data_IF_597785667066
#
_entry.id   IF_597785667066
#
_cell.length_a   1.000
_cell.length_b   1.000
_cell.length_c   1.000
_cell.angle_alpha   90.00
_cell.angle_beta   90.00
_cell.angle_gamma   90.00
#
_symmetry.space_group_name_H-M   'P 1'
#
loop_
_entity.id
_entity.type
_entity.pdbx_description
1 polymer ?
#
# COMPACT_ATOMS: atom_id res chain seq x y z
N UNK A 1 69.65 61.61 -7.70
CA UNK A 1 70.17 62.45 -9.26
C UNK A 1 69.57 62.04 -10.62
N UNK A 2 68.50 61.50 -11.28
CA UNK A 2 68.00 61.97 -12.03
C UNK A 2 68.01 61.04 -13.22
N UNK A 3 67.14 60.88 -14.33
CA UNK A 3 66.03 61.73 -14.44
C UNK A 3 64.84 60.63 -14.78
N UNK A 4 63.64 60.95 -14.84
CA UNK A 4 62.40 61.05 -15.38
C UNK A 4 62.18 61.37 -17.06
N UNK A 5 61.43 61.30 -18.18
CA UNK A 5 59.85 60.37 -18.08
C UNK A 5 59.78 59.82 -19.46
N UNK A 6 58.78 59.03 -19.53
CA UNK A 6 57.70 59.01 -20.84
C UNK A 6 57.46 57.95 -21.35
N UNK A 7 56.07 57.02 -20.95
CA UNK A 7 54.90 56.93 -21.63
C UNK A 7 53.69 56.17 -21.19
N UNK A 8 52.98 56.82 -20.93
CA UNK A 8 51.59 56.34 -20.38
C UNK A 8 50.74 56.16 -21.45
N UNK A 9 49.45 55.22 -21.56
CA UNK A 9 48.31 54.62 -22.36
C UNK A 9 47.93 53.37 -21.99
N UNK A 10 46.62 52.53 -21.53
CA UNK A 10 46.30 51.84 -20.50
C UNK A 10 46.37 50.89 -20.46
N UNK A 11 45.79 50.01 -20.04
CA UNK A 11 45.89 48.13 -20.31
C UNK A 11 44.33 47.80 -20.65
N UNK A 12 44.44 46.58 -21.63
CA UNK A 12 43.34 45.75 -22.01
C UNK A 12 43.01 45.09 -20.85
N UNK A 13 42.34 45.00 -20.23
CA UNK A 13 41.79 44.10 -19.27
C UNK A 13 40.90 42.75 -19.88
N UNK A 14 41.84 41.64 -19.52
CA UNK A 14 41.52 40.49 -19.45
C UNK A 14 40.35 40.28 -18.55
N UNK A 15 39.50 40.13 -19.14
CA UNK A 15 38.03 39.57 -18.13
C UNK A 15 38.48 37.71 -18.19
N UNK A 16 38.59 37.78 -16.47
CA UNK A 16 38.33 36.56 -16.11
C UNK A 16 36.98 35.97 -15.91
N UNK A 17 36.19 34.88 -16.93
CA UNK A 17 35.02 34.73 -16.76
C UNK A 17 34.36 33.76 -15.39
N UNK A 18 33.76 34.51 -14.56
CA UNK A 18 33.29 33.91 -12.92
C UNK A 18 32.47 32.94 -13.82
N UNK A 19 32.18 31.88 -13.72
CA UNK A 19 30.99 30.66 -14.04
C UNK A 19 29.88 31.06 -12.87
N UNK A 20 28.72 31.53 -13.67
CA UNK A 20 27.37 31.78 -12.77
C UNK A 20 26.97 30.61 -13.47
N UNK A 21 26.91 29.49 -12.16
CA UNK A 21 25.84 28.30 -12.22
C UNK A 21 24.02 29.14 -11.93
N UNK A 22 23.71 29.27 -13.59
CA UNK A 22 22.56 29.50 -13.70
C UNK A 22 21.67 28.18 -14.18
N UNK A 23 21.45 27.11 -12.98
CA UNK A 23 20.56 26.02 -13.12
C UNK A 23 19.62 25.98 -14.49
N UNK A 24 19.33 25.59 -15.28
CA UNK A 24 17.89 25.60 -16.25
C UNK A 24 17.21 24.09 -16.31
N UNK A 25 16.03 24.11 -16.55
CA UNK A 25 15.21 22.84 -16.41
C UNK A 25 15.30 21.97 -17.72
N UNK A 26 16.20 21.24 -17.61
CA UNK A 26 16.25 19.77 -18.52
C UNK A 26 15.78 19.99 -19.67
N UNK A 27 13.83 19.57 -19.32
CA UNK A 27 13.04 19.49 -20.23
C UNK A 27 12.68 21.52 -21.46
N UNK A 28 12.85 22.08 -20.33
CA UNK A 28 12.44 23.26 -21.29
C UNK A 28 13.48 24.45 -21.40
N UNK A 29 14.81 24.44 -20.58
CA UNK A 29 16.08 24.91 -20.77
C UNK A 29 15.30 26.58 -19.81
N UNK A 30 14.31 26.63 -19.38
CA UNK A 30 13.70 27.42 -18.73
C UNK A 30 14.17 28.45 -17.51
N UNK A 31 14.74 28.80 -16.75
CA UNK A 31 15.36 28.94 -15.57
C UNK A 31 14.76 28.55 -14.21
N UNK A 32 15.12 28.14 -13.37
CA UNK A 32 15.03 27.16 -12.39
C UNK A 32 14.89 28.40 -10.86
N UNK A 33 13.96 28.56 -10.27
CA UNK A 33 13.78 29.81 -9.32
C UNK A 33 14.04 29.06 -7.59
N UNK A 34 14.89 27.86 -7.50
CA UNK A 34 15.39 27.78 -6.08
C UNK A 34 16.98 27.01 -6.39
N UNK A 35 17.61 27.41 -5.54
CA UNK A 35 18.81 26.79 -5.83
C UNK A 35 18.83 24.91 -5.18
N UNK A 36 20.04 24.54 -5.53
CA UNK A 36 20.40 23.13 -5.29
C UNK A 36 20.18 22.96 -3.99
N UNK A 37 19.77 21.66 -3.63
CA UNK A 37 19.40 21.04 -2.30
C UNK A 37 20.99 21.00 -1.57
N UNK A 38 21.22 21.15 -0.36
CA UNK A 38 22.68 21.41 0.38
C UNK A 38 23.17 20.13 0.13
N UNK A 39 24.50 19.81 -0.20
CA UNK A 39 24.97 18.54 -0.32
C UNK A 39 25.38 17.70 1.60
N UNK A 40 24.88 16.64 1.14
CA UNK A 40 25.08 15.68 2.14
C UNK A 40 26.11 16.40 3.69
N UNK A 41 25.04 16.35 4.56
CA UNK A 41 26.88 16.24 5.85
C UNK A 41 27.21 15.01 6.66
N UNK A 42 28.46 14.62 6.54
CA UNK A 42 28.83 13.43 7.55
C UNK A 42 27.77 12.86 8.46
N UNK A 43 26.98 13.56 9.20
CA UNK A 43 26.73 13.19 10.32
C UNK A 43 24.89 12.68 9.82
N UNK A 44 24.53 12.65 8.50
CA UNK A 44 23.24 11.88 8.10
C UNK A 44 23.21 11.02 6.55
N UNK A 45 24.47 9.89 6.77
CA UNK A 45 24.25 8.96 5.36
C UNK A 45 23.16 8.61 5.08
N UNK A 46 22.77 8.55 3.62
CA UNK A 46 21.97 7.80 3.14
C UNK A 46 21.46 6.56 3.69
N UNK A 47 20.21 6.47 3.82
CA UNK A 47 19.76 5.16 4.11
C UNK A 47 20.42 4.20 3.28
N UNK A 48 20.77 3.30 4.09
CA UNK A 48 21.50 1.73 3.24
C UNK A 48 20.43 1.35 2.13
N UNK A 49 18.82 1.54 2.43
CA UNK A 49 17.96 1.04 1.36
C UNK A 49 17.45 2.18 0.70
N UNK A 50 17.89 1.54 -0.79
CA UNK A 50 17.15 2.21 -2.18
C UNK A 50 16.17 1.38 -2.28
N UNK A 51 15.19 1.19 -2.25
CA UNK A 51 13.85 0.70 -2.88
C UNK A 51 14.20 0.19 -4.62
N UNK A 52 14.01 -1.15 -5.02
CA UNK A 52 14.29 -1.08 -6.23
C UNK A 52 13.34 -0.11 -7.28
N UNK A 53 13.32 0.48 -7.71
CA UNK A 53 12.07 1.71 -8.44
C UNK A 53 12.16 0.92 -9.87
N UNK A 54 11.07 0.02 -9.85
CA UNK A 54 10.38 0.63 -11.65
C UNK A 54 10.47 1.80 -11.70
N UNK A 55 10.77 2.41 -12.94
CA UNK A 55 9.90 3.81 -13.27
C UNK A 55 8.32 3.48 -13.58
N UNK A 56 7.53 4.31 -12.63
CA UNK A 56 6.22 4.57 -13.25
C UNK A 56 5.97 4.65 -14.96
N UNK A 57 5.36 3.65 -15.24
CA UNK A 57 5.45 3.46 -16.95
C UNK A 57 4.22 4.73 -16.64
N UNK A 58 4.56 5.58 -16.98
CA UNK A 58 4.06 6.57 -18.03
C UNK A 58 3.21 6.10 -19.50
N UNK A 59 1.57 5.42 -19.05
CA UNK A 59 0.62 4.80 -19.91
C UNK A 59 0.17 6.04 -20.79
N UNK A 60 0.68 6.40 -22.07
CA UNK A 60 0.40 7.34 -22.71
C UNK A 60 -1.06 7.35 -22.65
N UNK A 61 -1.55 8.56 -22.45
CA UNK A 61 -3.62 8.71 -22.29
C UNK A 61 -3.87 7.89 -23.41
N UNK A 62 -3.57 7.44 -24.54
CA UNK A 62 -4.70 7.15 -25.90
C UNK A 62 -4.50 5.65 -25.65
N UNK A 63 -4.03 5.35 -25.74
CA UNK A 63 -3.38 3.69 -24.97
C UNK A 63 -4.23 3.18 -23.84
N UNK A 64 -4.04 3.57 -22.65
CA UNK A 64 -5.11 2.95 -21.15
C UNK A 64 -5.79 2.39 -21.64
N UNK A 65 -6.70 2.58 -21.70
CA UNK A 65 -8.08 1.92 -22.80
C UNK A 65 -8.06 1.31 -23.20
N UNK A 66 -7.10 0.41 -24.06
CA UNK A 66 -6.85 -0.63 -25.08
C UNK A 66 -5.83 -1.50 -24.47
N UNK A 67 -5.01 -1.17 -23.60
CA UNK A 67 -4.00 -1.82 -22.83
C UNK A 67 -4.65 -2.83 -21.53
N UNK A 68 -5.79 -2.34 -21.17
CA UNK A 68 -6.56 -2.16 -19.81
C UNK A 68 -7.70 -3.79 -20.29
N UNK A 69 -8.05 -3.54 -21.35
CA UNK A 69 -8.98 -4.66 -22.16
C UNK A 69 -8.11 -5.78 -22.95
N UNK A 70 -6.96 -5.15 -22.74
CA UNK A 70 -6.50 -6.38 -23.38
C UNK A 70 -5.33 -7.64 -22.74
N UNK A 71 -5.32 -6.73 -21.24
CA UNK A 71 -4.43 -7.74 -19.78
C UNK A 71 -5.37 -8.44 -19.21
N UNK A 72 -4.98 -9.50 -19.42
CA UNK A 72 -5.37 -10.77 -18.50
C UNK A 72 -5.89 -10.74 -17.39
N UNK A 73 -7.14 -10.47 -16.68
CA UNK A 73 -7.61 -10.19 -15.73
C UNK A 73 -7.14 -11.91 -14.88
N UNK A 74 -6.59 -11.86 -13.61
CA UNK A 74 -6.26 -12.82 -12.72
C UNK A 74 -7.99 -13.27 -12.69
N UNK A 75 -7.98 -14.42 -12.52
CA UNK A 75 -9.48 -15.78 -12.57
C UNK A 75 -8.90 -15.93 -10.79
N UNK A 76 -10.44 -16.01 -10.10
CA UNK A 76 -10.44 -16.44 -9.00
C UNK A 76 -9.85 -18.19 -9.39
N UNK A 77 -9.20 -18.25 -8.17
CA UNK A 77 -8.46 -19.90 -7.57
C UNK A 77 -9.14 -20.36 -6.51
N UNK A 78 -9.60 -22.04 -6.33
CA UNK A 78 -9.49 -22.17 -5.17
C UNK A 78 -8.10 -22.70 -4.58
N UNK A 79 -7.61 -21.86 -3.66
CA UNK A 79 -6.82 -21.74 -2.76
C UNK A 79 -6.29 -23.39 -2.29
N UNK A 80 -4.98 -24.17 -2.28
CA UNK A 80 -4.82 -25.41 -2.22
C UNK A 80 -4.27 -25.79 -0.76
N UNK A 81 -5.17 -26.57 -0.10
CA UNK A 81 -4.92 -26.86 1.48
C UNK A 81 -3.20 -27.51 1.24
N UNK A 82 -2.48 -27.14 2.00
CA UNK A 82 -1.04 -27.50 2.20
C UNK A 82 -1.62 -29.12 2.81
N UNK A 83 -0.89 -30.28 2.78
CA UNK A 83 -0.96 -31.61 3.33
C UNK A 83 0.39 -31.49 4.25
N UNK A 84 0.16 -32.51 5.53
CA UNK A 84 1.68 -32.63 6.05
C UNK A 84 2.51 -34.34 4.92
N UNK A 85 4.15 -34.37 5.39
CA UNK A 85 4.57 -33.61 6.45
C UNK A 85 4.89 -32.00 6.17
N UNK A 86 4.76 -30.78 7.30
CA UNK A 86 4.86 -29.41 7.05
C UNK A 86 6.54 -29.26 7.50
N UNK A 87 6.80 -28.12 6.64
CA UNK A 87 8.31 -27.79 6.54
C UNK A 87 8.11 -26.11 6.96
N UNK A 88 7.84 -25.79 8.24
CA UNK A 88 7.78 -24.18 8.52
C UNK A 88 9.06 -24.11 8.63
N UNK A 89 9.02 -22.07 8.06
CA UNK A 89 10.55 -21.99 8.30
C UNK A 89 10.00 -20.49 8.27
N UNK A 90 11.06 -19.42 8.80
CA UNK A 90 11.07 -18.00 9.01
C UNK A 90 11.23 -17.46 7.29
N UNK A 91 10.38 -16.67 7.13
CA UNK A 91 10.07 -16.24 5.80
C UNK A 91 11.48 -15.08 5.70
N UNK A 92 12.23 -14.92 4.44
CA UNK A 92 13.10 -14.43 4.20
C UNK A 92 13.15 -13.74 2.86
N UNK A 93 13.55 -12.40 3.03
CA UNK A 93 13.47 -11.90 1.41
C UNK A 93 14.38 -12.52 0.34
N UNK A 94 13.38 -12.93 -0.96
CA UNK A 94 14.26 -13.21 -1.77
C UNK A 94 14.17 -12.37 -3.32
N UNK A 95 13.27 -11.36 -3.55
CA UNK A 95 13.55 -9.95 -4.56
C UNK A 95 14.32 -9.13 -3.71
N UNK A 96 15.12 -9.29 -4.92
CA UNK A 96 16.67 -8.33 -5.06
C UNK A 96 16.73 -7.43 -6.36
N UNK A 97 15.95 -7.81 -7.11
CA UNK A 97 16.30 -7.33 -8.62
C UNK A 97 15.00 -7.33 -9.15
N UNK A 98 14.72 -6.87 -10.28
CA UNK A 98 13.88 -6.52 -11.68
C UNK A 98 13.95 -8.26 -12.25
N UNK A 99 14.74 -8.88 -12.36
CA UNK A 99 14.40 -10.84 -12.58
C UNK A 99 14.09 -11.26 -11.96
N UNK A 100 13.85 -11.32 -10.37
CA UNK A 100 13.18 -11.69 -9.48
C UNK A 100 11.77 -11.33 -9.21
N UNK A 101 11.71 -10.44 -9.33
CA UNK A 101 10.11 -9.85 -9.82
C UNK A 101 9.31 -10.62 -11.13
N UNK A 102 10.27 -10.34 -12.27
CA UNK A 102 9.59 -10.95 -13.20
C UNK A 102 9.59 -12.65 -12.89
N UNK A 103 10.56 -13.61 -12.24
CA UNK A 103 10.22 -15.28 -11.91
C UNK A 103 9.41 -15.09 -10.96
N UNK A 104 8.95 -14.12 -10.02
CA UNK A 104 7.93 -14.29 -8.94
C UNK A 104 6.55 -14.25 -9.30
N UNK A 105 6.24 -13.61 -10.46
CA UNK A 105 5.01 -13.26 -11.25
C UNK A 105 4.71 -14.59 -11.69
N UNK A 106 5.81 -15.35 -11.85
CA UNK A 106 5.54 -16.50 -13.01
C UNK A 106 5.34 -17.71 -12.02
N UNK A 107 5.39 -17.18 -10.86
CA UNK A 107 6.00 -18.81 -9.73
C UNK A 107 3.99 -19.10 -9.65
N UNK A 108 3.77 -20.08 -9.25
CA UNK A 108 2.58 -20.70 -8.91
C UNK A 108 2.02 -19.50 -7.36
N UNK A 109 2.97 -19.34 -6.75
CA UNK A 109 2.86 -18.65 -5.61
C UNK A 109 1.72 -17.26 -5.44
N UNK A 110 2.36 -16.38 -6.56
CA UNK A 110 2.01 -15.01 -7.04
C UNK A 110 0.49 -15.74 -7.76
N UNK A 111 0.71 -16.58 -8.31
CA UNK A 111 -0.40 -16.56 -9.07
C UNK A 111 -1.99 -17.23 -8.19
N UNK A 112 -1.86 -17.92 -7.37
CA UNK A 112 -2.31 -18.82 -6.30
C UNK A 112 -2.79 -17.40 -5.33
N UNK A 113 -1.94 -16.33 -5.07
CA UNK A 113 -2.48 -15.46 -4.01
C UNK A 113 -2.94 -14.97 -4.53
N UNK A 114 -2.81 -13.85 -5.62
CA UNK A 114 -3.79 -13.07 -6.81
C UNK A 114 -5.13 -13.94 -7.03
N UNK A 115 -4.96 -15.05 -7.25
CA UNK A 115 -6.52 -16.09 -7.35
C UNK A 115 -7.05 -16.17 -6.04
N UNK A 116 -6.36 -15.93 -4.93
CA UNK A 116 -7.68 -15.94 -3.52
C UNK A 116 -7.69 -14.81 -3.54
N UNK A 117 -7.09 -13.03 -3.99
CA UNK A 117 -7.15 -11.73 -3.60
C UNK A 117 -8.78 -11.94 -4.82
N UNK A 118 -8.64 -12.47 -5.94
CA UNK A 118 -9.76 -12.44 -6.61
C UNK A 118 -10.90 -13.52 -6.08
N UNK A 119 -10.82 -14.23 -5.37
CA UNK A 119 -11.80 -15.23 -4.65
C UNK A 119 -12.19 -14.43 -3.80
N UNK A 120 -11.72 -13.46 -2.58
CA UNK A 120 -12.26 -12.75 -2.09
C UNK A 120 -13.00 -11.54 -3.16
N UNK A 121 -12.60 -10.88 -3.81
CA UNK A 121 -13.17 -9.82 -4.72
C UNK A 121 -14.85 -10.27 -5.09
N UNK A 122 -14.91 -11.41 -5.45
CA UNK A 122 -16.31 -12.44 -5.94
C UNK A 122 -16.64 -12.67 -5.08
N UNK A 123 -16.23 -12.87 -3.33
CA UNK A 123 -17.15 -13.19 -2.55
C UNK A 123 -18.43 -12.29 -2.06
N UNK A 124 -17.62 -10.93 -2.14
CA UNK A 124 -18.58 -9.85 -1.60
C UNK A 124 -19.22 -8.77 -3.07
N UNK A 125 -19.13 -9.39 -4.10
CA UNK A 125 -19.61 -8.77 -5.32
C UNK A 125 -21.04 -8.36 -5.10
N UNK A 126 -21.69 -7.15 -5.28
CA UNK A 126 -23.15 -6.85 -5.15
C UNK A 126 -23.70 -7.11 -3.85
N UNK A 127 -22.65 -7.24 -2.70
CA UNK A 127 -22.65 -7.01 -1.40
C UNK A 127 -22.74 -6.22 -0.53
N UNK A 128 -24.13 -5.73 0.05
CA UNK A 128 -23.44 -4.89 1.49
C UNK A 128 -22.64 -5.02 2.33
N UNK A 129 -21.60 -4.56 3.41
CA UNK A 129 -21.01 -5.09 4.26
C UNK A 129 -21.92 -5.05 5.78
N UNK A 130 -23.12 -4.54 5.32
CA UNK A 130 -24.07 -5.09 6.64
C UNK A 130 -24.78 -6.34 5.84
N UNK A 131 -24.59 -7.16 4.82
CA UNK A 131 -25.61 -8.34 4.86
C UNK A 131 -25.33 -9.03 5.68
N UNK A 132 -25.70 -10.19 5.93
CA UNK A 132 -25.10 -11.46 6.82
C UNK A 132 -24.53 -12.52 6.03
N UNK A 133 -23.74 -12.42 6.75
CA UNK A 133 -22.51 -13.52 6.06
C UNK A 133 -22.53 -14.80 7.05
N UNK A 134 -21.31 -15.86 6.48
CA UNK A 134 -20.93 -16.92 7.42
C UNK A 134 -19.79 -16.36 8.12
N UNK A 135 -20.05 -16.47 9.59
CA UNK A 135 -18.98 -16.02 10.54
C UNK A 135 -18.15 -17.42 11.04
N UNK A 136 -17.30 -17.28 11.14
CA UNK A 136 -16.57 -18.77 11.77
C UNK A 136 -15.78 -18.60 13.02
N UNK A 137 -15.77 -19.43 14.15
CA UNK A 137 -14.92 -18.93 15.06
C UNK A 137 -13.52 -18.10 14.94
N UNK A 138 -12.81 -18.55 13.89
CA UNK A 138 -11.50 -18.27 13.15
C UNK A 138 -11.90 -16.58 12.82
N UNK A 139 -12.95 -16.55 12.17
CA UNK A 139 -13.19 -15.09 11.86
C UNK A 139 -13.49 -13.36 13.22
N UNK A 140 -14.47 -14.49 13.74
CA UNK A 140 -14.33 -13.54 14.76
C UNK A 140 -13.34 -13.73 16.37
N UNK A 141 -12.52 -14.86 16.34
CA UNK A 141 -11.01 -14.49 17.03
C UNK A 141 -10.25 -13.18 16.25
N UNK A 142 -9.93 -13.21 14.83
CA UNK A 142 -9.05 -12.76 14.12
C UNK A 142 -10.00 -10.78 14.37
N UNK A 143 -11.31 -10.71 13.79
CA UNK A 143 -11.44 -9.39 14.59
C UNK A 143 -11.40 -9.29 15.95
N UNK A 144 -11.40 -9.70 17.00
CA UNK A 144 -11.29 -9.70 18.38
C UNK A 144 -9.79 -9.23 18.57
N UNK A 145 -8.87 -9.60 17.86
CA UNK A 145 -7.61 -9.57 17.89
C UNK A 145 -7.45 -7.72 17.28
N UNK A 146 -7.49 -7.58 16.17
CA UNK A 146 -7.47 -6.56 15.44
C UNK A 146 -8.28 -5.42 16.61
N UNK A 147 -9.46 -5.48 17.49
CA UNK A 147 -9.84 -4.39 18.14
C UNK A 147 -8.98 -4.58 19.21
N UNK A 148 -8.45 -5.63 19.57
CA UNK A 148 -6.96 -5.30 20.94
C UNK A 148 -5.98 -4.92 20.40
N UNK A 149 -6.15 -4.64 19.31
CA UNK A 149 -4.67 -3.85 18.77
C UNK A 149 -5.03 -2.59 18.26
N UNK A 150 -6.37 -2.21 18.16
CA UNK A 150 -6.76 -1.19 18.10
C UNK A 150 -7.12 -0.31 19.63
N UNK A 151 -7.13 -1.06 20.79
CA UNK A 151 -7.30 -0.58 22.16
C UNK A 151 -5.75 -0.43 22.58
N UNK A 152 -5.07 -1.17 22.09
CA UNK A 152 -3.26 -0.71 22.41
C UNK A 152 -3.29 0.91 21.61
N UNK A 153 -3.40 1.33 20.89
CA UNK A 153 -3.92 2.68 20.63
C UNK A 153 -4.33 3.22 21.64
N UNK A 154 -5.20 3.45 22.41
CA UNK A 154 -6.04 3.61 23.02
C UNK A 154 -4.80 4.12 24.78
N UNK A 155 -4.61 3.13 24.68
CA UNK A 155 -3.55 2.77 26.09
C UNK A 155 -2.12 3.10 26.12
N UNK A 156 -1.46 3.67 24.35
CA UNK A 156 -0.26 4.65 23.94
C UNK A 156 -0.72 5.38 23.70
N UNK A 157 -0.85 6.54 24.19
CA UNK A 157 -1.39 7.94 23.55
C UNK A 157 -0.14 8.48 22.82
N UNK A 158 -0.20 9.82 21.91
CA UNK A 158 0.67 9.97 20.94
C UNK A 158 1.69 10.96 21.84
N UNK A 159 2.85 10.87 21.91
CA UNK A 159 4.30 11.60 22.58
C UNK A 159 3.89 13.28 21.92
N UNK A 160 3.92 14.43 22.80
CA UNK A 160 3.92 15.65 22.59
C UNK A 160 5.46 15.49 21.96
N UNK A 161 5.49 16.32 20.39
CA UNK A 161 6.41 16.30 19.93
C UNK A 161 6.36 17.44 19.09
N UNK A 162 7.72 18.26 18.63
CA UNK A 162 7.43 19.68 17.88
C UNK A 162 7.36 18.93 16.07
N UNK A 163 7.65 17.61 15.94
CA UNK A 163 7.52 16.91 14.26
C UNK A 163 6.51 16.63 13.77
N UNK A 164 5.96 17.22 13.07
CA UNK A 164 4.98 16.71 12.13
C UNK A 164 4.61 15.78 11.50
N UNK A 165 5.78 14.83 11.58
CA UNK A 165 5.17 13.60 10.89
C UNK A 165 5.86 12.68 11.74
N UNK A 166 5.08 11.07 12.36
CA UNK A 166 6.20 10.32 12.48
C UNK A 166 6.33 10.21 14.03
N UNK A 167 4.88 10.19 14.81
CA UNK A 167 5.10 9.83 16.27
C UNK A 167 6.22 8.81 16.89
N UNK A 168 7.27 8.68 17.72
CA UNK A 168 7.60 8.36 18.08
C UNK A 168 6.91 7.03 19.24
N UNK A 169 5.52 7.07 19.51
CA UNK A 169 4.68 6.71 20.42
C UNK A 169 4.30 5.37 19.71
N UNK A 170 4.32 5.55 18.45
CA UNK A 170 4.06 4.18 17.28
C UNK A 170 4.96 3.30 17.81
N UNK A 171 6.46 3.23 17.54
CA UNK A 171 7.54 2.40 18.12
C UNK A 171 7.09 1.66 19.24
N UNK A 172 6.06 2.32 20.43
CA UNK A 172 5.75 1.33 21.86
C UNK A 172 4.62 0.83 21.31
N UNK A 173 3.96 1.25 20.68
CA UNK A 173 3.13 0.02 20.13
C UNK A 173 3.19 -1.12 19.41
N UNK A 174 3.57 -0.99 18.50
CA UNK A 174 4.55 -1.84 17.55
C UNK A 174 5.26 -3.08 18.53
N UNK A 175 6.19 -2.58 19.43
CA UNK A 175 6.74 -3.41 19.66
C UNK A 175 6.12 -4.02 20.90
N UNK A 176 4.70 -3.73 21.63
CA UNK A 176 3.91 -4.32 22.32
C UNK A 176 3.13 -5.21 21.17
N UNK A 177 2.79 -4.47 19.93
CA UNK A 177 1.63 -5.68 18.98
C UNK A 177 2.56 -6.82 18.43
N UNK A 178 4.05 -6.75 18.48
CA UNK A 178 5.04 -7.89 18.01
C UNK A 178 5.26 -8.43 19.56
N UNK A 179 5.65 -8.28 20.87
CA UNK A 179 5.38 -8.90 22.06
C UNK A 179 4.61 -9.82 21.87
N UNK A 180 3.06 -9.54 21.75
CA UNK A 180 2.16 -10.45 21.45
C UNK A 180 1.59 -11.10 20.12
N UNK A 181 2.06 -11.16 19.10
CA UNK A 181 2.40 -11.53 17.96
C UNK A 181 1.94 -13.28 18.10
N UNK A 182 3.28 -14.07 18.50
CA UNK A 182 2.89 -15.42 18.74
C UNK A 182 1.46 -15.85 19.40
N UNK A 183 1.47 -15.22 20.68
CA UNK A 183 0.27 -15.37 21.24
C UNK A 183 -1.20 -15.25 20.30
N UNK A 184 -1.57 -14.07 19.70
CA UNK A 184 -2.25 -13.95 18.79
C UNK A 184 -2.47 -15.12 17.50
N UNK A 185 -1.69 -15.26 17.03
CA UNK A 185 -1.15 -16.39 16.24
C UNK A 185 -1.92 -17.60 16.62
N UNK A 186 -1.19 -17.95 18.08
CA UNK A 186 -1.47 -19.54 18.27
C UNK A 186 -3.36 -19.13 18.88
N UNK A 187 -3.97 -18.39 19.00
CA UNK A 187 -5.09 -18.35 19.18
C UNK A 187 -6.18 -18.60 18.09
N UNK A 188 -5.18 -18.87 17.08
CA UNK A 188 -6.22 -19.25 15.61
C UNK A 188 -5.78 -20.57 15.59
N UNK A 189 -5.05 -21.21 15.87
CA UNK A 189 -3.87 -22.14 14.94
C UNK A 189 -4.55 -23.32 15.85
N UNK A 190 -4.74 -24.50 15.29
CA UNK A 190 -5.39 -26.50 16.53
C UNK A 190 -3.67 -26.22 16.72
N UNK A 191 -3.63 -27.28 17.79
CA UNK A 191 -2.01 -27.77 18.19
C UNK A 191 -1.21 -28.37 17.43
N UNK A 192 -1.72 -28.92 16.32
CA UNK A 192 -1.34 -29.82 15.42
C UNK A 192 -0.33 -28.36 14.21
N UNK A 193 -0.62 -27.51 14.26
CA UNK A 193 -0.25 -26.67 13.58
C UNK A 193 0.49 -25.28 14.31
N UNK A 194 0.65 -25.67 15.28
CA UNK A 194 1.36 -24.47 16.53
C UNK A 194 2.50 -24.31 15.59
N UNK A 195 3.51 -25.04 14.90
CA UNK A 195 4.79 -24.64 14.35
C UNK A 195 5.08 -23.85 13.26
N UNK A 196 3.14 -23.55 12.40
CA UNK A 196 3.36 -23.01 11.82
C UNK A 196 3.40 -21.11 11.93
N UNK A 197 3.71 -20.97 13.23
CA UNK A 197 3.48 -20.00 14.30
C UNK A 197 4.85 -18.75 13.40
N UNK A 198 5.91 -20.05 13.28
CA UNK A 198 7.65 -19.37 12.84
C UNK A 198 7.17 -18.61 11.49
N UNK A 199 6.78 -19.05 10.87
CA UNK A 199 6.45 -18.86 9.39
C UNK A 199 4.64 -17.69 9.37
N UNK A 200 3.99 -18.11 9.82
CA UNK A 200 2.43 -16.65 10.17
C UNK A 200 3.17 -15.25 11.02
N UNK A 201 3.74 -15.24 11.92
CA UNK A 201 3.98 -14.09 12.79
C UNK A 201 4.78 -13.25 11.93
N UNK A 202 5.83 -13.42 11.13
CA UNK A 202 6.62 -12.39 9.99
C UNK A 202 5.75 -11.74 9.50
N UNK A 203 4.53 -12.42 8.70
CA UNK A 203 3.48 -11.71 7.72
C UNK A 203 2.75 -10.97 8.60
N UNK A 204 2.56 -11.71 9.72
CA UNK A 204 1.48 -10.49 10.21
C UNK A 204 2.25 -9.27 11.47
N UNK A 205 3.51 -9.65 11.61
CA UNK A 205 3.96 -8.19 12.26
C UNK A 205 4.31 -7.29 11.27
N UNK A 206 4.42 -7.65 9.74
CA UNK A 206 5.16 -6.64 8.69
C UNK A 206 3.73 -5.87 7.92
N UNK A 207 2.31 -6.55 8.51
CA UNK A 207 1.04 -5.91 8.19
C UNK A 207 0.58 -4.88 8.51
N UNK A 208 1.65 -4.16 9.66
CA UNK A 208 0.93 -2.89 10.26
C UNK A 208 1.91 -1.38 10.17
N UNK A 209 3.10 -1.55 8.82
CA UNK A 209 4.11 -0.27 9.29
C UNK A 209 5.40 -0.95 9.39
N UNK A 210 6.06 0.04 9.18
CA UNK A 210 7.55 -0.26 9.82
C UNK A 210 7.65 0.76 11.06
N UNK A 211 8.12 0.17 12.24
CA UNK A 211 8.65 0.72 13.59
C UNK A 211 10.07 1.66 13.16
N UNK A 212 10.68 1.69 12.37
CA UNK A 212 12.17 2.54 12.01
C UNK A 212 12.10 3.46 11.55
N UNK A 213 10.93 3.58 10.61
CA UNK A 213 10.35 4.39 9.58
C UNK A 213 9.32 5.32 9.63
N UNK A 214 8.45 4.76 10.30
CA UNK A 214 7.07 5.44 11.30
C UNK A 214 6.05 5.73 9.69
N UNK A 215 6.07 4.31 8.74
CA UNK A 215 5.74 4.67 8.14
C UNK A 215 4.54 3.08 7.78
N UNK A 216 3.47 3.22 6.49
CA UNK A 216 2.69 2.52 6.03
C UNK A 216 2.43 2.23 4.65
N UNK A 217 1.71 1.37 4.09
CA UNK A 217 1.80 1.57 2.87
C UNK A 217 1.24 0.33 2.00
N UNK A 218 1.08 0.04 0.70
CA UNK A 218 0.58 -1.10 0.59
C UNK A 218 1.59 -1.73 0.01
N UNK A 219 2.77 -2.30 0.29
CA UNK A 219 3.40 -3.52 0.62
C UNK A 219 3.03 -3.91 2.03
N UNK A 220 2.82 -3.62 3.24
CA UNK A 220 1.94 -3.97 4.28
C UNK A 220 0.69 -4.18 4.33
N UNK A 221 -0.12 -3.61 3.68
CA UNK A 221 -1.54 -4.44 3.24
C UNK A 221 -0.95 -5.71 3.12
N UNK A 222 -0.61 -5.86 1.54
CA UNK A 222 -0.48 -6.89 1.09
C UNK A 222 0.46 -7.93 2.21
N UNK A 223 1.11 -7.71 3.27
CA UNK A 223 1.27 -8.51 3.77
C UNK A 223 0.20 -9.08 4.36
N UNK A 224 -0.64 -8.20 4.87
CA UNK A 224 -1.91 -8.79 5.48
C UNK A 224 -2.63 -9.75 4.99
N UNK A 225 -2.89 -9.29 3.70
CA UNK A 225 -3.77 -10.11 2.24
C UNK A 225 -3.03 -11.39 2.76
N UNK A 226 -1.38 -11.28 2.53
CA UNK A 226 -1.01 -12.70 2.25
C UNK A 226 -0.67 -13.67 3.50
N UNK A 227 -0.89 -13.18 4.75
CA UNK A 227 -1.13 -13.42 6.14
C UNK A 227 -2.55 -14.40 6.27
N UNK A 228 -3.81 -13.75 5.76
CA UNK A 228 -5.00 -14.50 5.86
C UNK A 228 -4.94 -15.14 4.36
N UNK A 229 -4.02 -14.99 3.49
CA UNK A 229 -3.84 -16.14 2.57
C UNK A 229 -3.14 -17.51 2.95
N UNK A 230 -2.23 -17.15 4.01
CA UNK A 230 -1.25 -18.62 4.74
C UNK A 230 -2.23 -18.81 5.43
N UNK A 231 -3.35 -18.26 6.03
CA UNK A 231 -4.44 -19.14 6.69
C UNK A 231 -5.40 -19.79 6.15
N UNK A 232 -5.82 -19.73 4.74
CA UNK A 232 -6.30 -20.22 4.21
C UNK A 232 -5.74 -21.40 3.54
N UNK A 233 -4.42 -20.98 3.34
CA UNK A 233 -3.68 -22.35 2.47
C UNK A 233 -3.29 -23.71 3.64
N UNK A 234 -3.79 -23.01 5.22
CA UNK A 234 -3.46 -23.95 6.01
C UNK A 234 -4.95 -24.65 6.55
N UNK A 235 -5.77 -24.48 5.76
CA UNK A 235 -7.55 -24.80 5.85
C UNK A 235 -7.74 -24.14 7.79
N UNK A 236 -7.73 -22.94 7.86
CA UNK A 236 -8.24 -22.46 8.92
C UNK A 236 -8.97 -21.46 8.53
N UNK A 237 -8.97 -20.61 7.36
CA UNK A 237 -9.90 -20.01 6.74
C UNK A 237 -10.54 -20.89 5.25
N UNK A 238 -12.20 -21.28 5.59
CA UNK A 238 -12.45 -21.90 4.39
C UNK A 238 -13.18 -20.74 3.41
N UNK A 239 -13.72 -21.29 1.94
CA UNK A 239 -14.30 -20.34 1.39
C UNK A 239 -15.51 -19.64 1.88
N UNK A 240 -16.31 -20.21 2.72
CA UNK A 240 -17.36 -19.99 3.22
C UNK A 240 -16.94 -18.83 3.91
N UNK A 241 -15.78 -18.36 4.49
CA UNK A 241 -15.56 -17.26 5.11
C UNK A 241 -15.21 -15.96 4.74
N UNK A 242 -15.12 -16.13 2.98
CA UNK A 242 -14.37 -15.68 1.92
C UNK A 242 -15.02 -14.17 2.76
N UNK A 243 -16.38 -13.80 2.29
CA UNK A 243 -17.26 -12.58 2.36
C UNK A 243 -16.87 -11.92 3.62
N UNK A 244 -16.82 -12.84 5.14
CA UNK A 244 -16.58 -12.16 6.43
C UNK A 244 -15.17 -11.54 6.37
N UNK A 245 -14.43 -12.24 5.43
CA UNK A 245 -12.60 -11.89 5.56
C UNK A 245 -13.11 -10.74 5.00
N UNK A 246 -13.70 -10.12 3.98
CA UNK A 246 -13.87 -8.94 3.66
C UNK A 246 -14.36 -8.35 4.48
N UNK A 247 -15.69 -8.67 4.63
CA UNK A 247 -16.95 -7.35 5.29
C UNK A 247 -17.09 -7.32 6.58
N UNK A 248 -15.89 -7.82 7.34
CA UNK A 248 -15.60 -7.71 8.83
C UNK A 248 -13.74 -7.91 9.20
N UNK A 249 -13.15 -8.57 8.97
CA UNK A 249 -11.66 -8.83 9.28
C UNK A 249 -11.24 -7.61 8.45
N UNK A 250 -11.21 -6.91 7.13
CA UNK A 250 -10.75 -6.41 6.46
C UNK A 250 -11.16 -4.76 6.63
N UNK A 251 -12.47 -5.07 6.82
CA UNK A 251 -13.20 -3.37 7.00
C UNK A 251 -12.08 -3.10 8.86
N UNK A 252 -12.53 -4.12 9.67
CA UNK A 252 -11.88 -3.80 10.93
C UNK A 252 -10.40 -3.49 10.88
N UNK A 253 -9.41 -4.25 10.09
CA UNK A 253 -8.53 -3.65 9.52
C UNK A 253 -7.89 -2.14 9.07
N UNK A 254 -8.85 -1.81 7.91
CA UNK A 254 -9.30 -0.65 7.61
C UNK A 254 -9.02 0.37 8.42
N UNK A 255 -9.78 -0.07 9.63
CA UNK A 255 -10.02 1.16 10.83
C UNK A 255 -9.10 1.43 11.64
N UNK A 256 -8.42 -0.02 12.03
CA UNK A 256 -7.06 -0.36 12.91
C UNK A 256 -5.84 0.61 12.25
N UNK A 257 -5.47 0.84 10.84
CA UNK A 257 -5.03 1.27 10.22
C UNK A 257 -5.15 2.87 9.93
N UNK A 258 -6.20 3.24 9.74
CA UNK A 258 -6.63 4.47 9.78
C UNK A 258 -6.77 5.74 10.87
N UNK A 259 -7.13 4.48 12.44
CA UNK A 259 -6.58 4.95 13.53
C UNK A 259 -4.98 5.17 13.74
N UNK A 260 -3.99 4.39 13.68
CA UNK A 260 -2.93 4.09 13.61
C UNK A 260 -2.11 5.83 12.95
N UNK A 261 -2.29 5.53 11.29
CA UNK A 261 -2.17 6.71 10.76
C UNK A 261 -2.39 8.17 10.94
N UNK A 262 -3.36 8.15 11.76
CA UNK A 262 -4.06 9.69 11.94
C UNK A 262 -3.63 9.85 13.29
N UNK A 263 -3.12 9.01 14.50
CA UNK A 263 -2.92 9.22 15.81
C UNK A 263 -1.45 9.33 16.30
N UNK A 264 -0.55 8.98 15.07
CA UNK A 264 0.65 8.46 15.34
C UNK A 264 1.40 9.19 14.02
N UNK A 265 0.58 9.95 12.93
CA UNK A 265 1.24 10.63 12.05
C UNK A 265 2.15 9.64 11.42
N UNK A 266 1.57 8.83 10.46
CA UNK A 266 2.40 7.77 9.89
C UNK A 266 2.33 8.43 8.68
N UNK A 267 3.99 8.15 7.55
CA UNK A 267 4.50 8.61 6.88
C UNK A 267 3.91 7.66 5.62
N UNK A 268 3.49 7.90 4.25
CA UNK A 268 3.75 7.25 3.09
C UNK A 268 4.46 6.20 2.91
N UNK A 269 4.84 5.22 2.80
CA UNK A 269 5.94 4.57 2.54
C UNK A 269 6.16 4.63 1.31
N UNK A 270 5.25 4.83 0.31
CA UNK A 270 5.48 4.65 -1.19
C UNK A 270 5.47 5.54 -1.77
N UNK A 271 6.39 6.34 -2.83
CA UNK A 271 6.23 7.26 -3.47
C UNK A 271 5.41 7.60 -4.58
N UNK A 272 3.79 7.68 -5.13
CA UNK A 272 3.26 7.61 -5.98
C UNK A 272 3.24 9.02 -6.55
N UNK A 273 3.39 10.45 -5.55
CA UNK A 273 2.64 11.62 -5.93
C UNK A 273 1.50 11.78 -6.35
N UNK A 274 1.72 12.56 -7.46
CA UNK A 274 0.05 13.25 -8.16
C UNK A 274 -0.44 11.48 -8.89
N UNK A 275 0.20 10.43 -8.77
CA UNK A 275 -0.93 8.86 -9.54
C UNK A 275 -0.91 7.45 -9.11
N UNK A 276 -0.99 8.11 -7.64
CA UNK A 276 -0.55 7.01 -6.45
C UNK A 276 -3.04 6.84 -6.75
N UNK A 277 -3.72 5.75 -6.58
CA UNK A 277 -5.04 5.73 -6.20
C UNK A 277 -5.43 6.34 -4.71
N UNK A 278 -4.31 6.08 -3.79
CA UNK A 278 -4.44 6.33 -2.49
C UNK A 278 -2.88 6.68 -2.03
N UNK A 279 -2.46 7.37 -0.87
CA UNK A 279 -1.12 7.16 -0.47
C UNK A 279 -0.83 6.21 0.06
N UNK A 280 -1.57 4.86 0.84
CA UNK A 280 -1.47 3.82 1.75
C UNK A 280 -2.15 2.42 1.57
N UNK A 281 -3.62 2.69 0.59
CA UNK A 281 -4.16 1.66 0.60
C UNK A 281 -4.19 1.34 -1.20
N UNK A 282 -4.78 -0.18 -1.83
CA UNK A 282 -5.07 -0.25 -2.48
C UNK A 282 -6.48 -1.62 -2.56
N UNK A 283 -6.07 -2.68 -1.79
CA UNK A 283 -6.91 -3.33 -1.98
C UNK A 283 -8.36 -3.58 -1.59
N UNK A 284 -8.73 -2.11 -1.06
CA UNK A 284 -10.44 -1.62 -0.30
C UNK A 284 -11.04 -1.40 -1.70
N UNK A 285 -10.56 -0.76 -2.93
CA UNK A 285 -10.65 -0.14 -4.07
C UNK A 285 -11.06 -1.39 -5.24
N UNK A 286 -10.43 -2.35 -4.55
CA UNK A 286 -10.69 -3.71 -5.56
C UNK A 286 -11.93 -4.20 -5.05
N UNK A 287 -12.02 -4.33 -3.94
CA UNK A 287 -13.68 -5.62 -2.91
C UNK A 287 -14.28 -4.17 -2.81
N UNK A 288 -14.33 -2.95 -3.05
CA UNK A 288 -15.29 -1.73 -3.08
C UNK A 288 -15.84 -2.07 -4.25
N UNK A 289 -15.04 -1.61 -5.07
CA UNK A 289 -15.88 -1.61 -6.77
C UNK A 289 -16.70 -2.89 -6.86
N UNK A 290 -15.97 -4.48 -6.56
CA UNK A 290 -16.62 -5.46 -6.12
C UNK A 290 -17.94 -5.63 -5.96
N UNK A 291 -18.24 -4.62 -5.22
CA UNK A 291 -20.15 -4.64 -4.00
C UNK A 291 -20.71 -3.68 -4.78
N UNK A 292 -20.05 -2.89 -5.83
CA UNK A 292 -20.70 -1.74 -6.82
C UNK A 292 -20.81 -2.50 -8.01
N UNK A 293 -20.88 -3.21 -8.14
CA UNK A 293 -20.93 -4.49 -9.64
C UNK A 293 -22.10 -4.78 -10.14
N UNK A 294 -22.78 -3.85 -11.42
CA UNK A 294 -23.76 -4.04 -11.15
C UNK A 294 -25.43 -3.41 -10.46
N UNK A 295 -24.75 -2.57 -9.96
CA UNK A 295 -25.56 -2.02 -9.07
C UNK A 295 -26.65 -1.13 -9.61
N UNK A 296 -27.55 -1.29 -9.17
CA UNK A 296 -28.62 -0.55 -9.96
C UNK A 296 -28.84 0.84 -10.08
N UNK A 297 -28.69 1.84 -9.05
CA UNK A 297 -29.10 3.34 -8.57
C UNK A 297 -27.13 3.51 -8.69
N UNK A 298 -26.27 3.38 -7.81
CA UNK A 298 -25.06 3.73 -7.90
C UNK A 298 -23.81 3.47 -9.27
N UNK A 299 -23.83 4.19 -9.58
CA UNK A 299 -22.76 4.43 -10.59
C UNK A 299 -21.17 5.29 -10.34
N UNK A 300 -20.25 5.28 -11.03
CA UNK A 300 -18.73 5.23 -10.62
C UNK A 300 -18.98 6.68 -10.52
N UNK A 301 -19.40 7.81 -11.16
CA UNK A 301 -19.63 9.49 -11.51
C UNK A 301 -20.78 9.65 -9.58
N UNK A 302 -20.96 8.69 -9.34
CA UNK A 302 -22.13 8.94 -8.09
C UNK A 302 -20.96 9.33 -6.79
N UNK A 303 -20.05 8.95 -6.80
CA UNK A 303 -18.78 9.64 -6.19
C UNK A 303 -18.88 10.81 -5.53
N UNK A 304 -18.72 11.86 -6.52
CA UNK A 304 -18.85 13.59 -6.50
C UNK A 304 -20.35 13.82 -5.61
N UNK A 305 -21.26 12.68 -5.77
CA UNK A 305 -22.97 13.09 -5.01
C UNK A 305 -23.07 13.24 -3.00
N UNK A 306 -22.31 13.92 -2.46
CA UNK A 306 -22.80 14.45 -1.00
C UNK A 306 -23.74 13.33 -0.27
N UNK A 307 -24.71 13.07 -0.60
CA UNK A 307 -26.09 12.84 -0.20
C UNK A 307 -25.89 11.33 -0.42
N UNK A 308 -25.26 10.63 -1.34
CA UNK A 308 -24.97 9.12 -1.35
C UNK A 308 -24.00 8.67 -1.00
N UNK A 309 -23.22 9.82 -0.55
CA UNK A 309 -21.61 9.52 -0.15
C UNK A 309 -22.11 9.26 2.00
N UNK A 310 -22.99 10.72 2.36
CA UNK A 310 -23.46 10.74 3.42
C UNK A 310 -24.52 9.27 4.20
N UNK A 311 -24.72 8.72 3.01
CA UNK A 311 -26.25 7.62 3.33
C UNK A 311 -25.42 6.40 2.84
N UNK A 312 -24.57 5.82 2.31
CA UNK A 312 -23.94 4.80 1.83
C UNK A 312 -22.79 4.23 1.86
N UNK A 313 -21.27 5.52 2.84
CA UNK A 313 -20.01 4.94 3.00
C UNK A 313 -20.49 4.18 3.93
N UNK A 314 -21.39 3.55 4.94
CA UNK A 314 -21.11 2.70 5.75
C UNK A 314 -21.28 0.94 5.27
N UNK A 315 -21.98 0.96 4.01
CA UNK A 315 -22.15 -0.11 3.51
C UNK A 315 -21.08 -0.23 2.12
N UNK A 316 -20.83 0.40 1.99
CA UNK A 316 -19.53 0.02 0.58
C UNK A 316 -18.19 0.83 0.84
N UNK A 317 -17.56 -0.20 1.10
CA UNK A 317 -15.86 0.25 1.66
C UNK A 317 -15.00 0.96 0.19
N UNK A 318 -16.21 1.29 -0.76
CA UNK A 318 -15.19 2.18 -1.38
C UNK A 318 -15.84 3.37 -1.43
N UNK A 319 -17.02 3.71 -1.05
CA UNK A 319 -17.47 5.07 -0.65
C UNK A 319 -17.14 5.34 0.78
N UNK A 320 -16.57 4.71 1.65
CA UNK A 320 -16.28 4.44 2.43
C UNK A 320 -15.15 5.72 2.58
N UNK A 321 -14.10 4.69 1.39
CA UNK A 321 -12.92 5.38 1.16
C UNK A 321 -12.80 6.83 0.39
N UNK A 322 -13.94 7.09 -0.03
CA UNK A 322 -13.67 8.29 -0.97
C UNK A 322 -14.38 9.26 0.39
N UNK A 323 -14.87 8.55 1.03
CA UNK A 323 -15.20 10.10 2.21
C UNK A 323 -14.24 10.17 3.17
N UNK A 324 -12.68 9.18 3.59
CA UNK A 324 -12.11 9.41 4.24
C UNK A 324 -10.81 10.12 3.52
N UNK A 325 -10.80 10.09 2.84
CA UNK A 325 -10.51 11.06 1.25
C UNK A 325 -10.41 12.49 1.56
N UNK A 326 -12.09 12.69 1.49
CA UNK A 326 -12.30 14.19 1.81
C UNK A 326 -12.49 14.96 3.15
N UNK A 327 -12.64 13.91 4.17
CA UNK A 327 -11.85 14.32 5.21
C UNK A 327 -10.49 14.89 5.50
N UNK A 328 -9.57 14.09 5.09
CA UNK A 328 -8.54 14.14 4.95
C UNK A 328 -7.52 15.18 4.25
N UNK A 329 -8.01 15.51 3.14
CA UNK A 329 -7.88 16.47 1.74
C UNK A 329 -7.82 18.15 2.26
N UNK A 330 -8.31 18.54 2.90
CA UNK A 330 -9.18 19.82 3.11
C UNK A 330 -8.09 20.86 2.14
N UNK A 331 -7.36 20.37 1.96
CA UNK A 331 -6.26 21.11 0.69
C UNK A 331 -5.41 20.46 -0.13
N UNK A 332 -5.53 19.41 -0.38
CA UNK A 332 -5.03 18.19 -1.60
C UNK A 332 -5.47 17.67 -2.31
N UNK A 333 -6.35 18.28 -3.34
CA UNK A 333 -7.25 18.14 -4.03
C UNK A 333 -7.08 17.33 -5.60
N UNK A 334 -5.81 18.31 -6.06
CA UNK A 334 -5.82 17.83 -7.40
C UNK A 334 -5.20 16.56 -8.54
N UNK A 335 -4.83 15.72 -7.48
CA UNK A 335 -4.48 14.30 -8.07
C UNK A 335 -5.42 13.32 -8.03
N UNK A 336 -6.44 13.01 -6.71
CA UNK A 336 -7.01 11.88 -6.63
C UNK A 336 -8.41 12.23 -7.75
N UNK A 337 -8.69 13.42 -7.73
CA UNK A 337 -9.92 13.85 -8.94
C UNK A 337 -9.25 13.56 -10.41
N UNK A 338 -8.14 13.37 -10.62
CA UNK A 338 -7.96 12.94 -11.61
C UNK A 338 -7.73 11.36 -11.77
N UNK A 339 -7.87 10.70 -11.01
CA UNK A 339 -7.77 9.19 -11.65
C UNK A 339 -9.17 8.60 -10.88
N UNK A 340 -9.77 9.20 -10.41
CA UNK A 340 -11.22 9.17 -9.88
C UNK A 340 -12.29 9.11 -11.21
N UNK A 341 -11.82 10.65 -11.51
CA UNK A 341 -12.78 10.96 -12.93
C UNK A 341 -12.32 10.29 -14.18
N UNK A 342 -11.48 9.99 -14.71
CA UNK A 342 -10.70 8.93 -15.54
C UNK A 342 -11.70 8.07 -15.17
N UNK A 343 -11.59 7.37 -13.78
CA UNK A 343 -12.63 6.31 -13.52
C UNK A 343 -14.44 6.40 -13.50
N UNK A 344 -14.39 7.29 -13.44
CA UNK A 344 -16.44 7.92 -13.35
C UNK A 344 -17.21 7.83 -14.39
N UNK A 345 -15.99 8.03 -15.63
CA UNK A 345 -16.55 7.44 -17.10
C UNK A 345 -16.55 5.67 -17.47
N UNK A 346 -16.44 5.23 -16.37
CA UNK A 346 -16.41 3.17 -16.68
C UNK A 346 -17.39 2.80 -15.83
N UNK A 347 -17.95 1.84 -15.72
CA UNK A 347 -18.50 0.83 -15.16
C UNK A 347 -17.64 0.38 -13.85
N UNK A 348 -18.63 -0.23 -12.91
CA UNK A 348 -17.53 -0.71 -12.17
C UNK A 348 -16.92 -2.46 -11.75
N UNK A 349 -17.97 -2.99 -13.37
CA UNK A 349 -17.14 -3.89 -13.98
C UNK A 349 -15.97 -3.73 -14.00
N UNK A 350 -15.31 -3.02 -15.20
CA UNK A 350 -14.69 -2.02 -15.74
C UNK A 350 -13.21 -1.81 -14.53
N UNK A 351 -13.25 -1.10 -13.99
CA UNK A 351 -12.91 -0.21 -12.75
C UNK A 351 -12.64 -1.69 -11.83
N UNK A 352 -13.30 -2.36 -11.44
CA UNK A 352 -12.61 -3.36 -10.70
C UNK A 352 -11.76 -4.61 -11.53
N UNK A 353 -11.84 -4.85 -12.58
CA UNK A 353 -11.21 -5.22 -13.37
C UNK A 353 -9.83 -4.38 -13.64
N UNK A 354 -9.87 -3.42 -13.92
CA UNK A 354 -8.74 -2.59 -13.93
C UNK A 354 -7.98 -2.65 -12.49
N UNK A 355 -8.42 -2.48 -11.50
CA UNK A 355 -8.01 -2.85 -10.21
C UNK A 355 -7.25 -4.25 -9.85
N UNK A 356 -7.69 -5.36 -10.21
CA UNK A 356 -7.40 -6.64 -9.89
C UNK A 356 -5.92 -6.38 -11.11
N UNK A 357 -6.24 -6.23 -12.18
CA UNK A 357 -4.83 -6.18 -13.37
C UNK A 357 -4.24 -5.46 -12.54
N UNK A 358 -4.05 -4.23 -12.36
CA UNK A 358 -3.19 -3.58 -10.99
C UNK A 358 -2.40 -3.71 -9.93
N UNK A 359 -3.15 -4.49 -9.51
CA UNK A 359 -2.66 -5.43 -8.46
C UNK A 359 -1.25 -6.24 -8.76
N UNK A 360 -1.32 -6.77 -9.82
CA UNK A 360 -0.37 -7.23 -10.66
C UNK A 360 0.90 -6.89 -10.85
N UNK A 361 0.77 -5.46 -11.43
CA UNK A 361 1.54 -4.00 -12.29
C UNK A 361 2.24 -3.55 -10.59
N UNK A 362 1.43 -2.79 -10.00
CA UNK A 362 1.61 -1.61 -8.69
C UNK A 362 1.87 -2.95 -7.59
N UNK A 363 1.02 -3.23 -7.28
CA UNK A 363 1.10 -3.85 -5.63
C UNK A 363 2.05 -4.84 -5.96
N UNK A 364 3.09 -6.16 -6.63
CA UNK A 364 3.98 -6.56 -6.85
C UNK A 364 5.19 -5.55 -6.80
N UNK A 365 5.39 -4.40 -6.99
CA UNK A 365 6.61 -3.44 -6.78
C UNK A 365 7.22 -3.23 -5.18
N UNK A 366 6.03 -3.55 -4.75
CA UNK A 366 6.38 -2.69 -3.04
C UNK A 366 5.93 -4.16 -2.30
N UNK A 367 6.27 -5.20 -2.85
CA UNK A 367 5.63 -6.85 -2.25
C UNK A 367 6.61 -7.51 -1.72
N UNK A 368 7.12 -7.25 -0.66
CA UNK A 368 7.99 -8.57 -0.09
C UNK A 368 7.18 -9.81 0.57
N UNK A 369 7.02 -10.77 -0.42
CA UNK A 369 6.84 -12.53 -0.16
C UNK A 369 7.82 -12.74 -0.19
N UNK A 370 8.74 -13.22 1.07
CA UNK A 370 9.54 -14.06 1.32
C UNK A 370 8.72 -15.60 1.63
N UNK A 371 9.39 -16.19 1.33
CA UNK A 371 9.11 -17.98 1.39
C UNK A 371 7.62 -18.10 0.72
N UNK A 372 7.39 -18.52 -0.52
CA UNK A 372 6.11 -18.93 -0.84
C UNK A 372 6.48 -20.73 -1.60
N UNK A 373 7.84 -21.13 -1.17
CA UNK A 373 8.32 -22.18 -1.66
C UNK A 373 9.21 -22.74 -0.63
N UNK A 374 8.89 -23.46 0.23
CA UNK A 374 9.16 -24.73 1.43
C UNK A 374 8.09 -26.12 0.93
N UNK A 375 7.11 -26.02 0.45
CA UNK A 375 6.16 -27.07 0.63
C UNK A 375 5.30 -27.36 -0.99
N UNK A 376 6.96 -27.53 -2.14
CA UNK A 376 6.71 -28.15 -3.43
C UNK A 376 7.33 -29.64 -2.65
#
# INVERSE_FOLDING_TARGET
MEADPSNESPPQQTHRHHHDHTTTCVNCGGATAFPPPPAWSDTSPPPVYRPIRAPAINLPHHNTQQTIIMTPVPQAQKVPVVSPPYEFQTPVKVIHSEDDIRRFRESASCKNYLGFIVSLSDSIRGHKLSDPCHESHVITSIVSILEKLTQFIDEIPPLQQSARYGNLAYRDWHERMTENADSFILQLLPETLSSATVELTPYFTDSFGNASRIDYGTGHETNFGAWLYCLARLGIINEEDYHAVVSRVFVKYLDLMRKLQMTYSLEPAGSHGVWGLDDYHFLPFIFGSSQLIDHKYMKPKSIHNEDILENFSNEYMYLQFIVCQYLLSRNFFSCFEILLKAMSGVSFTRANKHFATTVLWKGMDSIFLSTFDATE
#
